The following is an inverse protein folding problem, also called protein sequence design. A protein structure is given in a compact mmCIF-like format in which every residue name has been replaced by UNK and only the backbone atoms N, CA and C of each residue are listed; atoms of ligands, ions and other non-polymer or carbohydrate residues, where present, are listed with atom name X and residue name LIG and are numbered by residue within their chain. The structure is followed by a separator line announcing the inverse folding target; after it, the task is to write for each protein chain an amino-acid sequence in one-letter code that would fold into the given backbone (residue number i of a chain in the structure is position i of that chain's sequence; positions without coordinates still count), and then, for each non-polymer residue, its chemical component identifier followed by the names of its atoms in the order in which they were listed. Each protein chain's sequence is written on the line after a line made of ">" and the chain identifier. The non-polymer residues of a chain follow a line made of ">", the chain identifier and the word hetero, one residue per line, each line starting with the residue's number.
data_IF_219984725996
#
_entry.id   IF_219984725996
#
_cell.length_a   1.000
_cell.length_b   1.000
_cell.length_c   1.000
_cell.angle_alpha   90.00
_cell.angle_beta   90.00
_cell.angle_gamma   90.00
#
_symmetry.space_group_name_H-M   'P 1'
#
loop_
_entity.id
_entity.type
_entity.pdbx_description
1 polymer ?
#
# COMPACT_ATOMS: atom_id res chain seq x y z
N UNK A 1 15.22 -18.31 14.66
CA UNK A 1 15.47 -16.79 13.83
C UNK A 1 15.80 -16.92 12.47
N UNK A 2 16.66 -17.86 12.28
CA UNK A 2 17.02 -18.40 10.80
C UNK A 2 16.12 -19.20 10.12
N UNK A 3 15.30 -20.12 10.46
CA UNK A 3 14.49 -20.83 9.69
C UNK A 3 13.71 -19.97 8.84
N UNK A 4 12.53 -19.38 9.72
CA UNK A 4 11.96 -18.34 8.99
C UNK A 4 12.81 -17.05 7.78
N UNK A 5 13.79 -16.58 8.36
CA UNK A 5 14.30 -16.39 6.93
C UNK A 5 14.81 -16.70 6.08
N UNK A 6 15.33 -18.74 6.48
CA UNK A 6 15.54 -19.10 5.52
C UNK A 6 14.43 -19.68 4.54
N UNK A 7 13.14 -19.43 5.20
CA UNK A 7 12.19 -20.00 4.44
C UNK A 7 11.31 -18.87 3.51
N UNK A 8 11.54 -17.31 4.35
CA UNK A 8 11.20 -16.22 3.06
C UNK A 8 12.37 -16.07 2.02
N UNK A 9 13.48 -16.53 2.09
CA UNK A 9 14.50 -16.67 1.08
C UNK A 9 13.79 -17.83 0.18
N UNK A 10 13.59 -18.73 0.77
CA UNK A 10 13.09 -19.39 -0.41
C UNK A 10 11.78 -19.21 -1.09
N UNK A 11 10.76 -18.63 -0.41
CA UNK A 11 9.61 -18.21 -1.22
C UNK A 11 10.00 -17.05 -1.86
N UNK A 12 10.85 -15.99 -1.90
CA UNK A 12 11.43 -15.26 -2.31
C UNK A 12 11.49 -15.56 -4.11
N UNK A 13 12.63 -17.00 -3.82
CA UNK A 13 13.48 -17.21 -5.04
C UNK A 13 12.60 -18.44 -5.63
N UNK A 14 11.75 -18.76 -4.92
CA UNK A 14 11.03 -20.24 -5.93
C UNK A 14 9.40 -19.68 -5.77
N UNK A 15 8.41 -18.66 -5.71
CA UNK A 15 7.35 -18.74 -4.87
C UNK A 15 6.89 -19.32 -3.82
N UNK A 16 5.86 -18.83 -2.77
CA UNK A 16 5.20 -19.17 -2.25
C UNK A 16 4.80 -20.81 -2.13
N UNK A 17 5.02 -21.56 -2.19
CA UNK A 17 4.20 -23.25 -2.07
C UNK A 17 2.60 -23.13 -1.96
N UNK A 18 1.72 -24.01 -2.75
CA UNK A 18 0.50 -24.20 -2.34
C UNK A 18 0.89 -24.89 -0.68
N UNK A 19 1.36 -25.91 -0.74
CA UNK A 19 1.10 -26.72 0.70
C UNK A 19 2.33 -27.32 0.85
N UNK A 20 2.48 -27.01 2.78
CA UNK A 20 3.80 -26.79 2.96
C UNK A 20 3.78 -28.33 3.86
N UNK A 21 4.19 -29.31 3.58
CA UNK A 21 4.69 -30.95 4.90
C UNK A 21 5.21 -30.51 5.79
N UNK A 22 5.02 -30.66 6.72
CA UNK A 22 5.93 -31.11 7.76
C UNK A 22 5.12 -31.97 8.64
N UNK A 23 5.86 -32.79 9.34
CA UNK A 23 6.31 -33.63 10.52
C UNK A 23 5.88 -33.06 11.77
N UNK A 24 5.55 -31.82 11.89
CA UNK A 24 5.27 -31.32 13.25
C UNK A 24 6.71 -30.98 13.86
N UNK A 25 7.88 -30.87 13.21
CA UNK A 25 9.07 -30.37 13.91
C UNK A 25 8.78 -28.81 15.20
N UNK A 26 9.39 -29.15 15.63
CA UNK A 26 9.49 -27.63 17.17
C UNK A 26 9.79 -26.82 15.74
N UNK A 27 10.93 -26.45 15.53
CA UNK A 27 10.62 -25.08 14.38
C UNK A 27 10.10 -24.84 13.95
N UNK A 28 8.65 -25.74 12.92
CA UNK A 28 7.55 -25.24 12.01
C UNK A 28 6.02 -24.89 12.95
N UNK A 29 6.31 -25.58 14.52
CA UNK A 29 5.09 -25.69 15.62
C UNK A 29 5.29 -24.04 16.28
N UNK A 30 6.89 -23.97 16.46
CA UNK A 30 7.10 -22.26 16.77
C UNK A 30 6.99 -21.33 15.88
N UNK A 31 7.03 -21.50 14.41
CA UNK A 31 6.63 -20.93 13.56
C UNK A 31 5.43 -20.49 12.92
N UNK A 32 4.12 -21.56 13.39
CA UNK A 32 3.06 -22.32 12.83
C UNK A 32 2.32 -20.51 12.48
N UNK A 33 1.91 -20.30 14.02
CA UNK A 33 1.82 -18.22 13.94
C UNK A 33 2.02 -17.10 12.89
N UNK A 34 3.66 -17.36 12.67
CA UNK A 34 4.16 -16.35 11.88
C UNK A 34 3.62 -16.80 10.22
N UNK A 35 3.87 -17.80 9.90
CA UNK A 35 3.31 -18.28 8.42
C UNK A 35 1.91 -18.07 8.17
N UNK A 36 1.32 -18.20 9.28
CA UNK A 36 -0.46 -17.82 9.12
C UNK A 36 -0.31 -16.03 8.75
N UNK A 37 0.21 -15.29 9.52
CA UNK A 37 0.27 -13.90 9.23
C UNK A 37 0.95 -13.56 8.26
N UNK A 38 1.58 -14.43 7.66
CA UNK A 38 2.56 -14.10 6.19
C UNK A 38 1.42 -14.35 5.05
N UNK A 39 0.69 -15.38 5.46
CA UNK A 39 -0.24 -16.02 4.20
C UNK A 39 -1.88 -15.06 4.17
N UNK A 40 -1.97 -14.74 5.52
CA UNK A 40 -3.00 -13.52 5.39
C UNK A 40 -2.26 -12.05 4.81
N UNK A 41 -1.27 -11.94 4.89
CA UNK A 41 -0.46 -11.13 4.76
C UNK A 41 -0.12 -10.94 2.68
N UNK A 42 -0.19 -11.95 2.58
CA UNK A 42 0.09 -12.64 0.73
C UNK A 42 -1.36 -12.22 0.17
N UNK A 43 -2.53 -12.88 0.99
CA UNK A 43 -3.84 -12.53 0.28
C UNK A 43 -4.34 -11.55 0.58
N UNK A 44 -3.77 -10.43 1.53
CA UNK A 44 -4.85 -9.01 1.98
C UNK A 44 -3.84 -8.02 0.34
N UNK A 45 -2.38 -8.54 0.25
CA UNK A 45 -1.80 -8.10 -0.77
C UNK A 45 -1.97 -8.18 -2.25
N UNK A 46 -2.45 -9.51 -2.35
CA UNK A 46 -2.83 -9.65 -3.66
C UNK A 46 -4.36 -9.61 -4.29
N UNK A 47 -4.65 -8.52 -3.85
CA UNK A 47 -5.71 -7.22 -4.21
C UNK A 47 -5.56 -6.99 -5.36
N UNK A 48 -6.62 -6.85 -6.33
CA UNK A 48 -6.40 -5.95 -7.10
C UNK A 48 -6.29 -4.70 -7.30
N UNK A 49 -5.35 -3.86 -7.91
CA UNK A 49 -4.98 -2.12 -7.98
C UNK A 49 -5.25 -1.87 -9.43
N UNK A 50 -5.53 -0.85 -9.70
CA UNK A 50 -6.05 0.08 -11.20
C UNK A 50 -7.09 -0.21 -11.68
N UNK A 51 -7.43 -0.04 -12.98
CA UNK A 51 -8.21 -0.30 -14.00
C UNK A 51 -8.59 -1.77 -14.18
N UNK A 52 -9.73 -2.23 -14.39
CA UNK A 52 -9.70 -3.70 -14.89
C UNK A 52 -9.24 -4.00 -16.26
N UNK A 53 -8.33 -4.59 -16.74
CA UNK A 53 -8.19 -5.58 -17.83
C UNK A 53 -9.20 -5.61 -18.66
N UNK A 54 -9.25 -4.70 -19.74
CA UNK A 54 -10.36 -4.81 -20.77
C UNK A 54 -10.37 -6.07 -22.21
N UNK A 55 -8.29 -6.17 -22.19
CA UNK A 55 -8.47 -6.61 -23.33
C UNK A 55 -7.83 -8.18 -22.79
N UNK A 56 -7.56 -9.16 -23.90
CA UNK A 56 -6.85 -10.16 -23.34
C UNK A 56 -4.60 -9.67 -23.47
N UNK A 57 -4.59 -8.77 -24.31
CA UNK A 57 -3.10 -7.88 -24.38
C UNK A 57 -2.73 -7.08 -22.52
N UNK A 58 -3.83 -6.61 -22.21
CA UNK A 58 -3.68 -5.74 -21.17
C UNK A 58 -2.67 -6.44 -20.15
N UNK A 59 -2.78 -7.64 -19.75
CA UNK A 59 -2.40 -8.37 -19.03
C UNK A 59 -3.45 -8.80 -17.95
N UNK A 60 -2.92 -9.23 -16.31
CA UNK A 60 -3.56 -8.77 -15.04
C UNK A 60 -3.70 -8.02 -14.06
N UNK A 61 -4.51 -8.17 -13.47
CA UNK A 61 -4.61 -6.46 -12.56
C UNK A 61 -3.02 -6.39 -11.99
N UNK A 62 -2.21 -5.04 -11.92
CA UNK A 62 -1.62 -4.63 -10.50
C UNK A 62 -2.06 -4.91 -9.20
N UNK A 63 -1.47 -5.51 -8.06
CA UNK A 63 -1.69 -5.70 -6.99
C UNK A 63 -0.22 -5.50 -6.19
N UNK A 64 -0.60 -4.76 -4.65
CA UNK A 64 0.90 -4.59 -3.49
C UNK A 64 1.58 -5.31 -3.83
N UNK A 65 1.65 -6.83 -4.30
CA UNK A 65 2.91 -7.92 -4.23
C UNK A 65 3.41 -8.00 -5.46
N UNK A 66 2.90 -7.30 -6.37
CA UNK A 66 3.84 -6.66 -7.55
C UNK A 66 5.08 -5.54 -7.57
N UNK A 67 4.34 -5.14 -6.31
CA UNK A 67 5.63 -4.02 -5.93
C UNK A 67 6.72 -4.89 -4.60
N UNK A 68 6.71 -4.92 -3.93
CA UNK A 68 7.04 -5.93 -2.73
C UNK A 68 7.80 -6.98 -2.79
N UNK A 69 7.26 -7.63 -4.29
CA UNK A 69 7.92 -8.68 -4.90
C UNK A 69 8.66 -8.21 -6.00
N UNK A 70 8.43 -6.86 -6.05
CA UNK A 70 9.11 -6.57 -7.78
C UNK A 70 9.01 -7.18 -9.22
N UNK A 71 7.84 -7.87 -9.01
CA UNK A 71 7.69 -8.64 -10.22
C UNK A 71 6.00 -8.59 -10.60
N UNK A 72 5.76 -8.39 -11.82
CA UNK A 72 4.75 -8.02 -12.30
C UNK A 72 4.29 -8.89 -12.95
N UNK A 73 4.28 -9.90 -12.51
CA UNK A 73 3.26 -11.66 -12.36
C UNK A 73 3.73 -12.78 -10.78
N UNK A 74 2.32 -13.09 -10.86
CA UNK A 74 2.43 -13.98 -9.84
C UNK A 74 3.06 -15.58 -9.72
N UNK A 75 3.51 -15.72 -11.61
CA UNK A 75 4.27 -16.44 -11.77
C UNK A 75 5.78 -16.25 -11.17
N UNK A 76 6.94 -16.96 -11.32
CA UNK A 76 7.91 -16.96 -11.29
C UNK A 76 8.15 -17.47 -12.52
N UNK A 77 9.32 -16.63 -13.11
CA UNK A 77 9.22 -16.80 -14.66
C UNK A 77 9.99 -18.46 -14.78
N UNK A 78 9.73 -19.11 -15.41
CA UNK A 78 10.00 -20.36 -15.96
C UNK A 78 10.27 -20.43 -16.98
N UNK A 79 11.46 -20.28 -17.09
CA UNK A 79 12.16 -20.06 -18.27
C UNK A 79 14.27 -20.52 -18.13
N UNK A 80 14.67 -21.40 -19.41
CA UNK A 80 15.90 -21.07 -19.63
C UNK A 80 16.63 -19.83 -19.60
N UNK A 81 17.20 -20.39 -18.13
CA UNK A 81 17.79 -18.67 -17.56
C UNK A 81 19.13 -19.10 -18.13
N UNK A 82 19.24 -18.13 -18.93
CA UNK A 82 21.06 -17.72 -19.90
C UNK A 82 22.01 -17.41 -18.52
N UNK A 83 22.65 -18.68 -17.92
CA UNK A 83 23.34 -18.07 -16.96
C UNK A 83 24.69 -17.65 -17.89
N UNK A 84 25.33 -16.35 -17.44
CA UNK A 84 26.16 -15.04 -17.71
C UNK A 84 26.48 -15.03 -16.60
N UNK A 85 28.13 -14.84 -17.43
CA UNK A 85 29.18 -14.52 -16.09
C UNK A 85 29.49 -13.02 -16.06
N UNK A 86 28.85 -12.09 -17.29
CA UNK A 86 28.07 -10.75 -17.39
C UNK A 86 27.07 -10.13 -16.47
N UNK A 87 27.65 -9.63 -15.29
CA UNK A 87 26.48 -9.36 -14.64
C UNK A 87 26.02 -7.73 -14.80
N UNK A 88 26.06 -7.67 -16.36
CA UNK A 88 25.03 -6.27 -16.55
C UNK A 88 24.12 -7.19 -17.18
N UNK A 89 23.97 -8.60 -17.86
CA UNK A 89 22.74 -8.97 -17.88
C UNK A 89 21.83 -8.91 -16.79
N UNK A 90 22.08 -9.40 -16.18
CA UNK A 90 21.25 -9.31 -14.80
C UNK A 90 20.62 -8.53 -14.55
N UNK A 91 21.12 -7.16 -14.07
CA UNK A 91 20.89 -5.63 -14.32
C UNK A 91 19.85 -5.22 -15.95
N UNK A 92 20.27 -5.57 -17.06
CA UNK A 92 19.53 -5.19 -18.05
C UNK A 92 18.07 -5.71 -17.45
N UNK A 93 18.25 -7.58 -17.45
CA UNK A 93 16.91 -8.15 -17.31
C UNK A 93 16.18 -7.61 -16.07
N UNK A 94 16.86 -6.78 -15.08
CA UNK A 94 15.85 -6.65 -13.71
C UNK A 94 15.09 -4.93 -14.34
N UNK A 95 16.25 -4.50 -14.80
CA UNK A 95 15.03 -3.15 -15.26
C UNK A 95 14.36 -3.34 -16.39
N UNK A 96 14.06 -4.34 -16.98
CA UNK A 96 13.25 -4.68 -17.85
C UNK A 96 12.08 -4.65 -17.46
N UNK A 97 12.17 -5.66 -16.46
CA UNK A 97 10.89 -5.89 -15.50
C UNK A 97 10.39 -4.75 -14.77
N UNK A 98 11.39 -3.92 -14.08
CA UNK A 98 10.89 -2.67 -13.26
C UNK A 98 10.34 -1.91 -14.36
N UNK A 99 10.86 -1.56 -15.70
CA UNK A 99 10.26 -0.70 -16.64
C UNK A 99 9.06 -1.04 -17.18
N UNK A 100 8.74 -2.37 -16.95
CA UNK A 100 7.07 -3.14 -17.69
C UNK A 100 6.45 -2.83 -16.37
N UNK A 101 6.73 -3.06 -15.12
CA UNK A 101 6.09 -2.60 -13.97
C UNK A 101 5.97 -1.12 -13.95
N UNK A 102 6.89 0.14 -14.14
CA UNK A 102 6.08 1.18 -13.99
C UNK A 102 5.49 2.02 -15.33
N UNK A 103 5.53 1.13 -16.41
CA UNK A 103 4.68 1.44 -17.75
C UNK A 103 3.11 1.02 -17.17
N UNK A 104 2.94 -0.21 -16.74
CA UNK A 104 1.40 -0.74 -16.12
C UNK A 104 1.07 0.33 -15.05
N UNK A 105 2.05 0.62 -14.22
CA UNK A 105 1.63 1.15 -12.82
C UNK A 105 0.88 2.71 -13.28
N UNK A 106 1.75 2.97 -14.31
CA UNK A 106 1.41 4.75 -15.40
C UNK A 106 0.06 4.44 -15.31
N UNK A 107 -0.12 3.43 -16.57
CA UNK A 107 -0.98 3.45 -17.41
C UNK A 107 -2.76 3.22 -16.81
N UNK A 108 -2.67 2.36 -15.25
CA UNK A 108 -3.59 1.53 -15.37
C UNK A 108 -3.50 2.11 -13.65
N UNK A 109 -2.70 2.51 -12.79
CA UNK A 109 -3.07 2.93 -11.18
C UNK A 109 -2.81 4.52 -11.39
N UNK A 110 -1.62 5.20 -11.43
CA UNK A 110 -1.37 6.46 -11.58
C UNK A 110 -2.81 7.21 -11.94
N UNK A 111 -3.43 6.94 -12.98
CA UNK A 111 -4.63 7.80 -13.38
C UNK A 111 -5.81 7.93 -12.18
N UNK A 112 -5.65 6.44 -11.10
CA UNK A 112 -6.84 6.75 -10.08
C UNK A 112 -6.33 7.63 -8.97
N UNK A 113 -5.16 7.13 -8.89
CA UNK A 113 -4.22 8.00 -7.33
C UNK A 113 -4.19 9.23 -7.57
N UNK A 114 -4.49 9.82 -9.02
CA UNK A 114 -3.98 11.37 -9.02
C UNK A 114 -5.83 11.76 -8.95
N UNK A 115 -6.48 12.55 -8.10
CA UNK A 115 -7.53 12.60 -7.99
C UNK A 115 -7.95 13.46 -9.10
N UNK A 116 -8.52 13.73 -10.48
CA UNK A 116 -8.91 14.51 -11.08
C UNK A 116 -10.00 15.57 -10.33
N UNK A 117 -9.97 16.57 -9.74
CA UNK A 117 -10.51 17.49 -9.70
C UNK A 117 -10.99 18.24 -10.42
N UNK A 118 -12.13 18.34 -10.88
CA UNK A 118 -12.95 19.35 -11.66
C UNK A 118 -12.61 20.50 -11.34
N UNK A 119 -11.96 21.52 -12.04
CA UNK A 119 -12.09 22.65 -11.60
C UNK A 119 -12.05 23.62 -11.15
N UNK A 120 -13.69 23.08 -10.54
CA UNK A 120 -14.82 23.98 -9.84
C UNK A 120 -15.20 23.17 -8.21
N UNK A 121 -14.69 22.71 -7.85
CA UNK A 121 -14.52 22.60 -6.37
C UNK A 121 -14.41 23.46 -5.33
N UNK A 122 -15.26 24.23 -4.96
CA UNK A 122 -14.91 25.08 -3.55
C UNK A 122 -14.54 24.29 -2.96
N UNK A 123 -13.35 24.11 -2.32
CA UNK A 123 -13.04 23.16 -1.37
C UNK A 123 -13.66 23.03 -0.40
N UNK A 124 -14.35 22.26 0.89
CA UNK A 124 -15.06 22.27 1.83
C UNK A 124 -14.89 22.39 3.06
N UNK A 125 -15.41 23.28 3.47
CA UNK A 125 -14.57 23.14 4.90
C UNK A 125 -14.18 22.20 5.80
N UNK A 126 -13.20 21.46 7.29
CA UNK A 126 -13.34 21.02 7.39
C UNK A 126 -14.59 21.19 8.57
N UNK A 127 -15.67 19.79 8.69
CA UNK A 127 -16.39 19.58 9.24
C UNK A 127 -16.46 19.06 10.73
N UNK A 128 -17.31 19.60 11.36
CA UNK A 128 -17.53 18.55 13.15
C UNK A 128 -17.82 17.14 12.47
N UNK A 129 -16.93 16.02 13.07
CA UNK A 129 -17.06 14.74 13.00
C UNK A 129 -16.41 13.59 11.72
N UNK A 130 -15.78 15.24 10.82
CA UNK A 130 -15.18 14.32 9.81
C UNK A 130 -14.10 13.53 11.17
N UNK A 131 -13.15 12.16 10.03
CA UNK A 131 -12.35 11.43 10.22
C UNK A 131 -10.91 12.09 9.06
N UNK A 132 -9.98 12.53 10.34
CA UNK A 132 -8.90 13.15 9.95
C UNK A 132 -7.59 12.22 10.33
N UNK A 133 -6.40 12.19 9.33
CA UNK A 133 -5.26 11.80 9.91
C UNK A 133 -4.36 12.98 9.92
N UNK A 134 -3.51 12.80 11.10
CA UNK A 134 -2.55 14.03 11.62
C UNK A 134 -1.06 13.67 11.09
N UNK A 135 -0.76 14.63 10.12
CA UNK A 135 0.11 14.66 9.71
C UNK A 135 1.44 15.25 10.98
N UNK A 136 2.28 14.42 11.68
CA UNK A 136 3.32 14.81 12.57
C UNK A 136 4.67 14.68 11.54
N UNK A 137 4.95 16.41 11.63
CA UNK A 137 6.52 16.27 10.56
C UNK A 137 8.11 15.91 11.86
N UNK A 138 7.48 15.69 13.21
CA UNK A 138 8.36 15.11 13.91
C UNK A 138 8.49 13.91 14.44
N UNK A 139 7.19 13.18 13.70
CA UNK A 139 7.34 11.73 13.93
C UNK A 139 8.58 10.49 13.30
N UNK A 140 9.59 10.27 13.53
CA UNK A 140 10.71 9.72 13.19
C UNK A 140 10.34 8.59 12.33
N UNK A 141 8.87 7.92 12.68
CA UNK A 141 8.35 6.63 12.12
C UNK A 141 6.82 7.31 11.78
N UNK A 142 6.54 6.59 10.66
CA UNK A 142 4.84 6.98 9.99
C UNK A 142 3.98 6.08 10.96
N UNK A 143 3.89 6.70 12.15
CA UNK A 143 2.64 6.80 12.39
C UNK A 143 1.32 7.18 12.48
N UNK A 144 0.54 6.58 11.96
CA UNK A 144 -0.69 7.37 10.90
C UNK A 144 -1.46 7.32 12.23
N UNK A 145 -1.47 8.33 12.66
CA UNK A 145 -2.47 8.77 13.91
C UNK A 145 -4.23 9.31 13.61
N UNK A 146 -4.98 8.63 13.44
CA UNK A 146 -6.10 8.49 13.14
C UNK A 146 -7.01 9.52 14.23
N UNK A 147 -8.09 10.31 13.95
CA UNK A 147 -8.98 11.15 15.18
C UNK A 147 -10.15 11.44 14.32
N UNK A 148 -11.19 12.06 15.15
CA UNK A 148 -12.38 12.87 14.66
C UNK A 148 -12.15 13.95 14.89
N UNK A 149 -12.68 14.66 14.57
CA UNK A 149 -12.84 16.44 14.58
C UNK A 149 -13.91 16.32 15.34
N UNK A 150 -13.55 17.24 16.56
CA UNK A 150 -14.74 17.91 17.28
C UNK A 150 -15.47 18.72 17.35
N UNK A 151 -14.55 19.73 17.09
CA UNK A 151 -14.81 21.09 17.20
C UNK A 151 -14.00 21.74 15.90
N UNK A 152 -14.19 22.59 15.62
CA UNK A 152 -13.92 23.72 14.15
C UNK A 152 -13.62 25.09 14.83
N UNK A 153 -12.57 25.60 13.91
CA UNK A 153 -12.46 27.18 14.31
C UNK A 153 -12.20 27.82 12.77
N UNK A 154 -13.24 28.39 12.63
CA UNK A 154 -13.37 29.47 11.36
C UNK A 154 -12.75 30.80 11.60
N UNK A 155 -12.35 31.16 10.83
CA UNK A 155 -11.89 32.78 10.42
C UNK A 155 -12.80 34.02 10.19
N UNK A 156 -12.32 35.11 9.99
CA UNK A 156 -13.89 36.05 9.54
C UNK A 156 -14.04 35.67 8.56
N UNK A 157 -13.27 35.03 7.34
CA UNK A 157 -13.69 34.61 6.25
C UNK A 157 -14.52 33.68 6.15
N UNK A 158 -15.19 32.99 7.42
CA UNK A 158 -15.68 31.27 6.96
C UNK A 158 -15.33 30.35 6.94
N UNK A 159 -13.40 30.30 6.57
CA UNK A 159 -12.78 29.37 6.34
C UNK A 159 -12.16 28.54 7.86
N UNK A 160 -11.99 27.11 8.18
CA UNK A 160 -11.65 26.74 9.28
C UNK A 160 -10.10 26.85 8.93
N UNK A 161 -9.38 27.63 9.47
CA UNK A 161 -7.97 27.08 9.94
C UNK A 161 -7.25 26.20 10.92
N UNK A 162 -8.18 25.67 12.13
CA UNK A 162 -7.72 25.06 13.12
C UNK A 162 -9.13 23.87 13.47
N UNK A 163 -8.30 22.72 13.99
CA UNK A 163 -9.54 21.89 14.71
C UNK A 163 -9.30 21.22 16.16
N UNK A 164 -9.88 21.03 16.77
CA UNK A 164 -9.73 20.02 17.83
C UNK A 164 -10.26 18.67 17.06
N UNK A 165 -9.16 17.92 17.34
CA UNK A 165 -9.21 16.23 17.13
C UNK A 165 -9.39 15.46 18.13
N UNK A 166 -10.11 14.78 18.25
CA UNK A 166 -10.03 13.46 19.53
C UNK A 166 -9.38 12.45 18.79
N UNK A 167 -7.80 12.01 19.40
CA UNK A 167 -7.31 10.51 18.65
C UNK A 167 -7.89 9.66 20.02
N UNK A 168 -7.72 8.16 19.54
CA UNK A 168 -7.66 7.02 20.84
C UNK A 168 -6.96 7.77 21.97
N UNK A 169 -5.46 8.38 22.12
CA UNK A 169 -4.94 8.66 23.01
C UNK A 169 -5.20 9.62 23.59
N UNK A 170 -5.63 11.30 23.05
CA UNK A 170 -5.85 12.36 23.72
C UNK A 170 -6.73 13.51 22.76
N UNK A 171 -6.78 14.62 23.15
CA UNK A 171 -7.50 15.71 21.99
C UNK A 171 -6.14 16.68 21.49
N UNK A 172 -6.28 17.22 20.57
CA UNK A 172 -5.19 17.91 19.91
C UNK A 172 -5.42 19.01 19.13
N UNK A 173 -4.80 20.08 19.49
CA UNK A 173 -5.42 21.14 18.38
C UNK A 173 -4.73 20.76 17.45
N UNK A 174 -5.20 21.16 16.07
CA UNK A 174 -3.72 21.39 14.76
C UNK A 174 -4.71 22.42 13.92
N UNK A 175 -3.60 22.88 13.59
CA UNK A 175 -3.71 23.67 12.29
C UNK A 175 -4.31 22.69 10.65
N UNK A 176 -5.45 22.86 10.36
CA UNK A 176 -5.40 21.95 9.08
C UNK A 176 -4.58 21.55 8.40
N UNK A 177 -3.88 22.78 7.69
CA UNK A 177 -2.25 21.81 7.43
C UNK A 177 -1.78 20.52 7.56
N UNK A 178 -2.12 20.51 9.30
CA UNK A 178 -1.03 19.55 9.68
C UNK A 178 -2.37 18.08 9.97
N UNK A 179 -3.38 18.00 9.22
CA UNK A 179 -4.39 17.32 9.04
C UNK A 179 -4.74 16.89 7.70
N UNK A 180 -5.42 15.79 7.70
CA UNK A 180 -5.29 15.20 6.31
C UNK A 180 -6.79 14.78 6.43
N UNK A 181 -8.20 15.16 5.73
CA UNK A 181 -9.14 14.58 5.71
C UNK A 181 -9.38 13.21 4.97
N UNK A 182 -9.88 11.58 5.68
CA UNK A 182 -9.66 10.75 4.87
C UNK A 182 -11.30 9.88 4.94
N UNK A 183 -12.06 10.50 5.77
CA UNK A 183 -13.77 10.33 5.62
C UNK A 183 -14.32 11.81 5.82
N UNK A 184 -15.21 12.36 4.81
CA UNK A 184 -15.51 13.52 4.99
C UNK A 184 -17.21 12.75 5.67
N UNK A 185 -17.38 13.83 6.32
CA UNK A 185 -18.86 13.16 7.28
C UNK A 185 -19.89 13.68 6.25
N UNK A 186 -19.74 14.37 5.34
CA UNK A 186 -20.87 14.78 3.89
C UNK A 186 -20.58 13.17 3.05
N UNK A 187 -19.74 12.67 3.00
CA UNK A 187 -19.55 11.11 2.16
C UNK A 187 -18.22 12.47 1.02
N UNK A 188 -18.55 11.29 0.15
CA UNK A 188 -17.65 11.91 -1.14
C UNK A 188 -18.90 12.25 -1.96
N UNK A 189 -19.52 13.51 -2.33
CA UNK A 189 -19.80 13.79 -3.50
C UNK A 189 -19.29 12.81 -4.61
N UNK A 190 -20.19 12.34 -5.07
CA UNK A 190 -19.45 11.50 -6.67
C UNK A 190 -19.60 12.32 -7.91
#
# INVERSE_FOLDING_TARGET
>A
MEFLQELRRFFAMRGQPAYILSDNGSQFVGAQKELQLMDIGNLVNQRPMGRVPIDPDDGHYLCPNDMLLSRSSREVPQGPFRETRNPKHRVEFVQKIVNSFWQRWTRDVLPLLVPRRKWDANRCNVCVNDIVMLVDSSAVRVKWTVGRVVEVYPGNDGKVRNVKVKTMSAEYRRPIAKIAVIYPVEGYED
#
